data_IF_728377466003
#
_entry.id   IF_728377466003
#
_cell.length_a   1.000
_cell.length_b   1.000
_cell.length_c   1.000
_cell.angle_alpha   90.00
_cell.angle_beta   90.00
_cell.angle_gamma   90.00
#
_symmetry.space_group_name_H-M   'P 1'
#
loop_
_entity.id
_entity.type
_entity.pdbx_description
1 polymer ?
#
# COMPACT_ATOMS: atom_id res chain seq x y z
N UNK A 1 18.73 2.15 -25.06
CA UNK A 1 18.58 3.32 -24.26
C UNK A 1 18.59 2.21 -22.83
N UNK A 2 19.79 2.20 -22.52
CA UNK A 2 20.16 1.12 -21.10
C UNK A 2 19.55 1.58 -19.98
N UNK A 3 18.18 1.43 -19.55
CA UNK A 3 17.88 2.06 -18.11
C UNK A 3 17.62 1.02 -17.20
N UNK A 4 18.67 1.24 -16.07
CA UNK A 4 19.57 0.16 -15.04
C UNK A 4 18.71 1.29 -13.78
N UNK A 5 18.53 2.49 -13.92
CA UNK A 5 18.18 3.29 -12.96
C UNK A 5 16.70 4.11 -12.40
N UNK A 6 16.07 4.34 -14.20
CA UNK A 6 15.25 5.46 -13.98
C UNK A 6 13.25 4.26 -14.30
N UNK A 7 13.82 2.98 -14.25
CA UNK A 7 13.02 1.97 -14.55
C UNK A 7 12.32 1.59 -13.17
N UNK A 8 12.86 1.87 -12.40
CA UNK A 8 12.49 1.14 -10.93
C UNK A 8 11.31 2.27 -10.36
N UNK A 9 11.32 3.63 -10.61
CA UNK A 9 10.22 4.58 -10.13
C UNK A 9 9.21 3.97 -11.26
N UNK A 10 9.13 3.81 -12.34
CA UNK A 10 8.40 3.74 -13.52
C UNK A 10 7.51 1.95 -13.48
N UNK A 11 8.21 1.42 -12.64
CA UNK A 11 7.34 0.11 -12.20
C UNK A 11 6.74 0.06 -10.95
N UNK A 12 7.58 0.85 -10.06
CA UNK A 12 6.43 1.36 -8.75
C UNK A 12 5.25 2.61 -8.75
N UNK A 13 5.00 2.78 -10.18
CA UNK A 13 3.93 3.81 -10.56
C UNK A 13 2.63 3.50 -10.74
N UNK A 14 2.24 1.96 -10.53
CA UNK A 14 1.21 1.20 -10.19
C UNK A 14 1.27 1.05 -8.76
N UNK A 15 2.05 1.46 -7.90
CA UNK A 15 2.02 1.68 -6.30
C UNK A 15 1.45 2.84 -5.63
N UNK A 16 1.68 3.28 -6.60
CA UNK A 16 1.26 5.56 -7.37
C UNK A 16 -0.07 5.09 -6.75
N UNK A 17 -0.89 4.67 -8.06
CA UNK A 17 -2.12 4.59 -8.22
C UNK A 17 -2.93 3.98 -7.06
N UNK A 18 -2.62 2.99 -6.55
CA UNK A 18 -3.11 2.81 -5.48
C UNK A 18 -2.78 3.51 -4.16
N UNK A 19 -1.58 4.11 -4.23
CA UNK A 19 -1.84 5.23 -2.87
C UNK A 19 -3.04 6.48 -3.24
N UNK A 20 -3.17 6.68 -4.56
CA UNK A 20 -4.41 7.72 -5.24
C UNK A 20 -5.98 7.10 -4.67
N UNK A 21 -5.65 6.12 -4.49
CA UNK A 21 -7.07 5.18 -3.99
C UNK A 21 -7.27 4.84 -2.89
N UNK A 22 -6.67 4.35 -2.48
CA UNK A 22 -6.18 4.24 -0.59
C UNK A 22 -6.71 5.52 0.14
N UNK A 23 -6.04 6.68 -0.36
CA UNK A 23 -6.08 7.96 0.04
C UNK A 23 -7.27 8.73 0.04
N UNK A 24 -8.12 8.51 -1.36
CA UNK A 24 -9.70 9.06 -1.94
C UNK A 24 -10.69 9.49 -0.55
N UNK A 25 -11.08 8.00 -0.14
CA UNK A 25 -11.72 8.71 0.97
C UNK A 25 -11.23 10.00 1.78
N UNK A 26 -10.38 10.28 2.08
CA UNK A 26 -9.64 11.90 2.79
C UNK A 26 -10.22 13.24 2.37
N UNK A 27 -10.11 13.72 1.25
CA UNK A 27 -10.96 14.53 0.68
C UNK A 27 -12.31 14.48 0.49
N UNK A 28 -12.66 13.33 -0.04
CA UNK A 28 -14.10 12.79 -0.71
C UNK A 28 -14.97 12.53 0.43
N UNK A 29 -14.57 12.10 1.20
CA UNK A 29 -15.75 11.31 2.47
C UNK A 29 -16.22 12.92 2.95
N UNK A 30 -15.40 14.10 3.16
CA UNK A 30 -15.85 15.99 3.27
C UNK A 30 -16.60 16.14 2.84
N UNK A 31 -16.24 15.90 1.29
CA UNK A 31 -17.32 17.01 -0.01
C UNK A 31 -18.32 16.21 -0.04
N UNK A 32 -18.49 15.12 0.00
CA UNK A 32 -19.43 14.30 -0.58
C UNK A 32 -20.69 14.11 0.38
N UNK A 33 -20.24 14.18 1.86
CA UNK A 33 -21.35 14.73 2.80
C UNK A 33 -21.67 15.75 3.03
N UNK A 34 -21.17 16.74 2.95
CA UNK A 34 -21.38 18.35 2.55
C UNK A 34 -22.47 18.43 1.42
N UNK A 35 -21.48 18.13 0.34
CA UNK A 35 -22.61 18.24 -1.20
C UNK A 35 -24.01 17.67 -1.18
N UNK A 36 -25.27 18.05 -0.30
CA UNK A 36 -25.94 17.20 -0.72
C UNK A 36 -27.10 17.69 -2.68
N UNK A 37 -26.77 18.38 -2.13
CA UNK A 37 -27.20 18.93 -3.94
C UNK A 37 -26.59 17.76 -5.05
N UNK A 38 -25.61 17.29 -5.34
CA UNK A 38 -25.57 15.91 -5.88
C UNK A 38 -25.03 14.63 -5.05
N UNK A 39 -24.70 14.50 -4.28
CA UNK A 39 -24.55 13.10 -3.85
C UNK A 39 -25.61 12.53 -2.79
N UNK A 40 -26.66 13.79 -2.40
CA UNK A 40 -26.86 13.17 -0.83
C UNK A 40 -26.87 12.09 0.07
N UNK A 41 -25.77 11.91 0.10
CA UNK A 41 -25.23 10.99 0.73
C UNK A 41 -24.77 11.19 2.70
N UNK A 42 -25.03 10.43 3.59
CA UNK A 42 -24.68 10.55 4.88
C UNK A 42 -23.31 10.41 5.44
N UNK A 43 -23.14 10.71 6.34
CA UNK A 43 -21.50 10.36 6.78
C UNK A 43 -21.98 8.92 7.08
N UNK A 44 -22.47 8.37 7.78
CA UNK A 44 -22.75 6.89 8.15
C UNK A 44 -22.04 5.76 6.59
N UNK A 45 -23.35 5.97 5.95
CA UNK A 45 -23.09 5.67 4.39
C UNK A 45 -22.00 6.03 3.58
N UNK A 46 -21.13 6.98 3.68
CA UNK A 46 -19.54 7.18 3.11
C UNK A 46 -19.03 6.47 4.53
N UNK A 47 -18.78 6.38 5.24
CA UNK A 47 -17.99 5.44 6.21
C UNK A 47 -17.95 4.28 5.58
N UNK A 48 -18.84 3.63 4.84
CA UNK A 48 -18.43 2.05 4.10
C UNK A 48 -17.63 2.04 2.90
N UNK A 49 -17.22 3.60 2.17
CA UNK A 49 -16.31 3.48 1.82
C UNK A 49 -14.96 2.80 1.95
N UNK A 50 -14.61 2.96 3.33
CA UNK A 50 -13.67 2.37 3.50
C UNK A 50 -13.53 1.03 3.99
N UNK A 51 -14.66 0.48 4.35
CA UNK A 51 -14.83 -1.06 4.47
C UNK A 51 -14.96 -1.79 3.36
N UNK A 52 -15.63 -1.08 2.60
CA UNK A 52 -16.10 -1.60 0.96
C UNK A 52 -14.87 -2.17 0.27
N UNK A 53 -13.88 -1.01 0.22
CA UNK A 53 -12.49 -1.32 -0.23
C UNK A 53 -11.66 -2.22 0.51
N UNK A 54 -11.83 -2.48 1.87
CA UNK A 54 -11.18 -3.88 2.78
C UNK A 54 -11.59 -4.72 2.41
N UNK A 55 -12.81 -4.93 1.85
CA UNK A 55 -13.56 -5.96 1.27
C UNK A 55 -13.10 -6.35 -0.01
N UNK A 56 -12.91 -5.76 -0.79
CA UNK A 56 -12.34 -6.08 -2.33
C UNK A 56 -11.06 -6.82 -2.05
N UNK A 57 -10.32 -5.73 -1.08
CA UNK A 57 -9.08 -6.12 -0.57
C UNK A 57 -8.68 -7.88 0.24
N UNK A 58 -9.66 -8.27 0.22
CA UNK A 58 -9.67 -9.56 1.19
C UNK A 58 -10.11 -10.75 0.48
N UNK A 59 -11.24 -10.50 -0.30
CA UNK A 59 -12.09 -11.36 -1.25
C UNK A 59 -11.70 -12.05 -2.46
N UNK A 60 -10.81 -10.82 -3.09
CA UNK A 60 -10.21 -11.31 -4.50
C UNK A 60 -8.64 -11.95 -4.77
N UNK A 61 -7.87 -11.83 -3.41
CA UNK A 61 -6.64 -12.31 -3.73
C UNK A 61 -6.14 -13.91 -3.91
N UNK A 62 -7.28 -14.58 -2.81
CA UNK A 62 -6.75 -16.09 -3.28
C UNK A 62 -7.24 -16.50 -4.48
N UNK A 63 -8.63 -16.08 -4.92
CA UNK A 63 -8.45 -16.73 -6.34
C UNK A 63 -7.25 -16.17 -7.67
N UNK A 64 -7.06 -14.30 -7.60
CA UNK A 64 -6.36 -13.95 -8.25
C UNK A 64 -5.08 -14.44 -8.45
N UNK A 65 -4.66 -14.37 -7.11
CA UNK A 65 -3.09 -15.15 -7.12
C UNK A 65 -3.11 -16.53 -7.54
N UNK A 66 -3.73 -17.52 -7.42
CA UNK A 66 -3.77 -18.33 -7.65
C UNK A 66 -3.76 -18.86 -9.15
N UNK A 67 -4.37 -17.62 -9.97
CA UNK A 67 -4.14 -17.55 -11.33
C UNK A 67 -2.86 -16.36 -11.88
N UNK A 68 -1.93 -15.98 -10.52
CA UNK A 68 -0.66 -15.34 -10.83
C UNK A 68 0.25 -16.28 -11.32
N UNK A 69 0.18 -17.11 -10.44
CA UNK A 69 0.93 -18.60 -10.89
C UNK A 69 0.92 -19.16 -12.15
N UNK A 70 -0.35 -19.28 -12.63
CA UNK A 70 -0.62 -19.47 -13.63
C UNK A 70 -0.02 -18.55 -15.15
N UNK A 71 -0.38 -16.98 -15.19
CA UNK A 71 -0.12 -16.22 -16.12
C UNK A 71 1.03 -15.30 -16.13
N UNK A 72 1.43 -15.60 -15.22
CA UNK A 72 2.61 -14.86 -14.76
C UNK A 72 2.72 -13.08 -14.08
N UNK A 73 3.76 -12.48 -14.01
CA UNK A 73 3.56 -11.56 -13.09
C UNK A 73 3.35 -9.77 -13.36
N UNK A 74 4.04 -10.00 -14.53
CA UNK A 74 3.90 -9.30 -15.74
C UNK A 74 2.71 -9.09 -15.78
N UNK A 75 1.65 -9.69 -16.45
CA UNK A 75 0.63 -9.91 -16.91
C UNK A 75 -0.46 -9.43 -16.12
N UNK A 76 -0.23 -10.42 -14.71
CA UNK A 76 -1.05 -10.12 -13.52
C UNK A 76 -1.24 -8.53 -13.25
N UNK A 77 -0.20 -7.78 -13.04
CA UNK A 77 -0.05 -6.29 -12.92
C UNK A 77 -0.49 -5.64 -13.77
N UNK A 78 -0.40 -6.07 -15.02
CA UNK A 78 -1.16 -5.68 -16.31
C UNK A 78 -2.83 -5.39 -15.83
N UNK A 79 -3.06 -6.65 -15.98
CA UNK A 79 -4.55 -6.95 -15.46
C UNK A 79 -5.30 -6.02 -14.66
N UNK A 80 -3.93 -5.65 -13.06
CA UNK A 80 -4.38 -4.61 -12.28
C UNK A 80 -5.15 -3.29 -12.35
N UNK A 81 -4.77 -2.65 -13.61
CA UNK A 81 -4.92 -1.69 -14.12
C UNK A 81 -6.35 -1.57 -14.18
N UNK A 82 -6.99 -2.74 -15.07
CA UNK A 82 -8.67 -2.79 -15.53
C UNK A 82 -9.19 -2.15 -14.06
N UNK A 83 -9.39 -3.15 -13.16
CA UNK A 83 -10.21 -2.87 -12.04
C UNK A 83 -10.16 -1.33 -11.68
N UNK A 84 -8.63 -0.57 -11.76
CA UNK A 84 -8.36 0.96 -11.38
C UNK A 84 -8.78 2.08 -11.94
N UNK A 85 -8.72 1.35 -13.66
CA UNK A 85 -9.56 2.07 -14.51
C UNK A 85 -10.90 2.38 -14.67
N UNK A 86 -11.68 1.41 -14.31
CA UNK A 86 -12.70 1.36 -13.83
C UNK A 86 -13.07 1.80 -12.95
N UNK A 87 -12.42 1.46 -11.78
CA UNK A 87 -12.86 2.62 -10.56
C UNK A 87 -12.94 3.70 -10.91
N UNK A 88 -11.85 4.34 -11.60
CA UNK A 88 -11.73 5.74 -11.67
C UNK A 88 -12.86 6.22 -12.60
N UNK A 89 -13.27 5.76 -13.72
CA UNK A 89 -14.24 5.80 -14.87
C UNK A 89 -15.97 5.97 -13.79
N UNK A 90 -15.77 5.32 -13.19
CA UNK A 90 -17.22 4.73 -12.16
C UNK A 90 -17.64 6.17 -11.46
N UNK A 91 -16.16 6.44 -10.20
CA UNK A 91 -16.29 7.81 -9.96
C UNK A 91 -16.43 9.14 -10.78
N UNK A 92 -16.01 9.10 -11.73
CA UNK A 92 -15.76 10.05 -12.65
C UNK A 92 -17.49 10.50 -13.60
N UNK A 93 -18.63 9.35 -13.66
CA UNK A 93 -19.59 9.26 -14.34
C UNK A 93 -20.41 9.35 -13.47
N UNK A 94 -20.28 8.64 -12.16
CA UNK A 94 -21.35 8.29 -11.51
C UNK A 94 -21.45 8.90 -10.13
N UNK A 95 -22.69 9.72 -9.88
CA UNK A 95 -22.35 10.04 -8.18
C UNK A 95 -23.44 9.17 -7.50
N UNK A 96 -23.92 8.18 -8.05
CA UNK A 96 -24.72 6.97 -6.88
C UNK A 96 -24.01 6.52 -6.52
N UNK A 97 -24.62 5.98 -4.91
CA UNK A 97 -23.97 5.67 -4.16
C UNK A 97 -23.35 4.51 -3.80
N UNK A 98 -24.25 3.46 -4.79
CA UNK A 98 -24.10 1.90 -5.05
C UNK A 98 -22.54 1.69 -6.17
N UNK A 99 -23.16 2.76 -7.05
CA UNK A 99 -21.68 2.49 -8.20
C UNK A 99 -20.24 3.65 -7.34
N UNK A 100 -20.53 4.07 -6.71
CA UNK A 100 -19.38 4.75 -5.56
C UNK A 100 -18.71 3.04 -4.88
N UNK A 101 -19.79 2.41 -4.50
CA UNK A 101 -19.25 1.16 -3.33
C UNK A 101 -18.51 0.43 -4.35
N UNK A 102 -18.78 0.00 -5.69
CA UNK A 102 -19.00 -0.73 -6.62
C UNK A 102 -17.08 -0.24 -6.86
N UNK A 103 -17.16 1.13 -7.09
CA UNK A 103 -15.61 1.48 -7.42
C UNK A 103 -14.50 1.52 -6.41
N UNK A 104 -15.00 1.67 -5.22
CA UNK A 104 -14.60 1.02 -4.21
C UNK A 104 -13.71 -0.43 -4.12
N UNK A 105 -15.15 -1.58 -4.08
CA UNK A 105 -14.27 -2.99 -4.28
C UNK A 105 -13.73 -2.66 -5.26
N UNK A 106 -13.69 -2.55 -6.51
CA UNK A 106 -12.83 -2.75 -7.64
C UNK A 106 -11.44 -2.05 -7.25
N UNK A 107 -11.30 -0.94 -6.56
CA UNK A 107 -9.88 -0.66 -6.27
C UNK A 107 -9.30 -1.48 -5.28
N UNK A 108 -9.95 -1.82 -4.71
CA UNK A 108 -9.40 -3.08 -3.78
C UNK A 108 -8.89 -4.22 -4.18
N UNK A 109 -9.70 -4.52 -5.21
CA UNK A 109 -9.18 -6.11 -6.23
C UNK A 109 -8.22 -5.52 -6.78
N UNK A 110 -7.98 -4.15 -7.41
CA UNK A 110 -6.86 -3.92 -7.88
C UNK A 110 -5.52 -3.85 -6.40
N UNK A 111 -6.10 -3.17 -5.33
CA UNK A 111 -4.74 -3.54 -4.71
C UNK A 111 -4.27 -4.96 -4.09
N UNK A 112 -5.38 -5.57 -4.11
CA UNK A 112 -4.77 -7.15 -4.07
C UNK A 112 -3.94 -7.80 -4.71
N UNK A 113 -4.30 -6.89 -6.19
CA UNK A 113 -3.05 -7.92 -6.73
C UNK A 113 -1.86 -7.05 -6.92
N UNK A 114 -1.18 -5.70 -6.49
CA UNK A 114 -0.59 -5.41 -6.58
C UNK A 114 0.74 -5.50 -5.63
N UNK A 115 -0.31 -5.30 -4.33
CA UNK A 115 0.29 -5.64 -2.96
C UNK A 115 0.50 -7.20 -2.90
N UNK A 116 0.41 -8.43 -3.59
CA UNK A 116 0.85 -9.62 -3.99
C UNK A 116 1.91 -9.79 -4.96
N UNK A 117 2.06 -9.20 -5.93
CA UNK A 117 2.65 -9.62 -7.23
C UNK A 117 3.73 -8.55 -7.17
N UNK A 118 3.90 -7.06 -7.14
CA UNK A 118 4.62 -6.33 -7.06
C UNK A 118 5.90 -6.05 -6.52
N UNK A 119 5.99 -6.44 -5.14
CA UNK A 119 7.07 -6.48 -4.18
C UNK A 119 7.91 -8.23 -5.13
N UNK A 120 6.93 -8.66 -5.27
CA UNK A 120 7.25 -10.25 -5.51
C UNK A 120 8.43 -9.40 -6.97
N UNK A 121 7.97 -9.69 -7.55
CA UNK A 121 8.31 -8.56 -9.27
C UNK A 121 9.43 -7.86 -9.74
N UNK A 122 9.52 -6.75 -8.25
CA UNK A 122 10.63 -6.31 -8.07
C UNK A 122 12.02 -6.86 -7.10
N UNK A 123 11.16 -7.99 -6.35
CA UNK A 123 12.20 -8.95 -5.69
C UNK A 123 12.35 -10.01 -6.66
N UNK A 124 12.35 -10.28 -7.51
CA UNK A 124 12.95 -11.43 -8.81
C UNK A 124 13.49 -10.56 -9.83
N UNK A 125 13.35 -9.48 -9.97
CA UNK A 125 14.36 -8.36 -10.92
C UNK A 125 15.39 -7.87 -10.63
N UNK A 126 15.86 -7.48 -9.25
CA UNK A 126 16.45 -6.48 -8.56
C UNK A 126 17.86 -7.22 -7.88
N UNK A 127 18.89 -6.97 -8.20
CA UNK A 127 19.89 -7.67 -7.89
C UNK A 127 20.14 -7.78 -6.54
N UNK A 128 21.02 -8.18 -5.78
CA UNK A 128 21.42 -8.80 -4.82
C UNK A 128 21.60 -7.39 -3.35
N UNK A 129 22.59 -6.49 -4.67
CA UNK A 129 23.35 -5.10 -3.65
C UNK A 129 22.31 -4.34 -3.90
N UNK A 130 21.30 -4.10 -4.68
CA UNK A 130 20.00 -3.04 -4.59
C UNK A 130 19.06 -3.27 -3.60
N UNK A 131 18.56 -4.90 -3.40
CA UNK A 131 17.17 -4.98 -3.24
C UNK A 131 16.71 -4.47 -2.19
N UNK A 132 17.36 -3.84 -1.29
CA UNK A 132 17.15 -3.44 0.18
C UNK A 132 16.35 -1.69 0.15
N UNK A 133 17.11 -1.20 -1.18
CA UNK A 133 16.52 0.08 -1.54
C UNK A 133 15.43 0.29 -1.83
N UNK A 134 15.27 -0.75 -3.10
CA UNK A 134 14.31 -1.06 -4.12
C UNK A 134 13.04 -1.55 -3.58
N UNK A 135 12.87 -2.41 -2.32
CA UNK A 135 11.82 -2.87 -1.63
C UNK A 135 11.00 -1.58 -1.38
N UNK A 136 11.93 -0.51 -1.05
CA UNK A 136 11.11 0.67 -0.52
C UNK A 136 10.28 1.25 -1.62
N UNK A 137 11.11 1.22 -2.46
CA UNK A 137 10.59 2.26 -3.74
C UNK A 137 8.38 2.18 -3.92
N UNK A 138 8.20 0.39 -3.62
CA UNK A 138 6.96 0.43 -3.32
C UNK A 138 6.39 0.93 -2.60
N UNK A 139 6.84 1.48 -1.44
CA UNK A 139 5.84 1.35 -0.13
C UNK A 139 6.07 3.01 -0.45
N UNK A 140 7.24 3.92 -0.66
CA UNK A 140 7.58 5.55 -0.80
C UNK A 140 6.45 5.77 -1.82
N UNK A 141 6.03 5.04 -2.91
CA UNK A 141 5.18 5.44 -4.22
C UNK A 141 4.03 5.50 -4.10
N UNK A 142 3.22 4.55 -2.77
CA UNK A 142 2.21 4.67 -2.77
C UNK A 142 1.89 5.71 -1.67
N UNK A 143 2.96 6.31 -0.77
CA UNK A 143 2.72 7.15 0.23
C UNK A 143 2.84 8.75 -0.65
N UNK A 144 3.58 8.66 -1.76
CA UNK A 144 3.70 9.72 -2.45
C UNK A 144 1.66 9.99 -3.35
N UNK A 145 1.47 8.96 -3.30
CA UNK A 145 0.17 8.91 -4.37
C UNK A 145 -1.08 8.86 -3.56
N UNK A 146 -0.36 9.04 -2.20
CA UNK A 146 -2.10 9.50 -1.13
C UNK A 146 -1.42 10.86 -0.52
N UNK A 147 0.16 11.65 -0.86
CA UNK A 147 0.08 12.75 -0.64
C UNK A 147 -0.65 13.24 -2.17
N UNK A 148 -0.22 13.03 -3.08
CA UNK A 148 -0.60 13.70 -4.53
C UNK A 148 -2.59 13.22 -4.91
N UNK A 149 -3.13 12.49 -3.91
CA UNK A 149 -4.48 12.46 -3.94
C UNK A 149 -5.24 13.70 -2.62
N UNK A 150 -4.50 13.77 -1.73
CA UNK A 150 -5.10 14.98 -0.86
C UNK A 150 -4.14 16.55 -1.18
N UNK A 151 -3.80 16.74 -2.19
CA UNK A 151 -3.43 17.52 -3.13
C UNK A 151 -4.24 17.96 -3.83
N UNK A 152 -4.20 16.88 -4.97
CA UNK A 152 -5.76 17.30 -5.88
C UNK A 152 -6.97 17.17 -5.41
N UNK A 153 -7.05 16.14 -4.74
CA UNK A 153 -9.15 16.41 -4.41
C UNK A 153 -9.26 16.93 -3.36
N UNK A 154 -7.75 18.02 -2.55
CA UNK A 154 -8.41 19.43 -1.75
C UNK A 154 -9.02 20.20 -2.75
N UNK A 155 -8.64 20.75 -3.83
CA UNK A 155 -8.19 21.88 -4.82
C UNK A 155 -9.48 21.45 -5.70
N UNK A 156 -9.59 19.98 -6.04
CA UNK A 156 -10.57 19.68 -7.38
C UNK A 156 -12.30 18.82 -7.16
N UNK A 157 -12.43 18.83 -7.88
CA UNK A 157 -13.95 18.51 -7.47
C UNK A 157 -13.59 16.54 -7.75
N UNK A 158 -14.78 15.77 -7.36
CA UNK A 158 -14.99 14.24 -7.32
C UNK A 158 -14.40 13.84 -8.70
N UNK A 159 -15.15 14.67 -10.43
CA UNK A 159 -14.41 14.39 -11.51
C UNK A 159 -13.56 14.63 -11.82
N UNK A 160 -13.31 15.57 -11.39
CA UNK A 160 -11.47 16.23 -12.42
C UNK A 160 -10.25 15.09 -11.90
N UNK A 161 -10.56 15.55 -10.20
CA UNK A 161 -9.36 14.48 -9.58
C UNK A 161 -9.69 12.96 -10.15
N UNK A 162 -10.70 12.05 -10.96
CA UNK A 162 -11.19 11.48 -11.39
C UNK A 162 -10.42 11.00 -12.85
N UNK A 163 -10.35 11.76 -13.27
CA UNK A 163 -10.33 12.01 -15.07
C UNK A 163 -8.68 12.32 -14.70
N UNK A 164 -8.09 12.83 -14.00
CA UNK A 164 -6.35 13.15 -13.79
C UNK A 164 -5.85 11.73 -12.97
N UNK A 165 -6.75 10.80 -12.15
CA UNK A 165 -6.19 10.02 -11.16
C UNK A 165 -6.59 8.94 -12.53
N UNK A 166 -7.32 8.63 -13.76
CA UNK A 166 -7.21 7.51 -14.56
C UNK A 166 -6.47 7.85 -15.74
N UNK A 167 -5.67 9.23 -15.54
CA UNK A 167 -4.26 9.24 -16.81
C UNK A 167 -3.09 8.03 -16.49
N UNK A 168 -3.40 8.08 -14.93
CA UNK A 168 -1.75 7.62 -14.23
C UNK A 168 -1.86 5.74 -14.25
N UNK A 169 -2.83 4.87 -13.89
CA UNK A 169 -2.98 3.44 -14.73
C UNK A 169 -2.87 3.30 -16.34
N UNK A 170 -3.47 4.17 -16.78
CA UNK A 170 -3.35 3.87 -18.14
C UNK A 170 -1.60 4.28 -18.88
N UNK A 171 -1.17 5.54 -18.40
CA UNK A 171 0.22 5.29 -18.69
C UNK A 171 1.01 4.56 -17.80
N UNK A 172 0.48 3.88 -17.06
CA UNK A 172 1.55 2.62 -16.07
C UNK A 172 1.10 1.46 -17.05
N UNK A 173 0.15 1.22 -17.90
CA UNK A 173 -0.23 -0.02 -19.21
C UNK A 173 0.50 0.18 -19.78
N UNK A 174 0.67 1.01 -20.37
CA UNK A 174 1.69 1.12 -21.78
C UNK A 174 2.62 1.00 -21.61
N UNK A 175 3.52 1.93 -20.98
CA UNK A 175 4.81 1.31 -20.33
C UNK A 175 5.41 0.12 -19.66
N UNK A 176 4.77 -0.41 -18.90
CA UNK A 176 4.28 -2.03 -18.12
C UNK A 176 4.31 -2.99 -19.10
N UNK A 177 3.49 -2.54 -20.57
CA UNK A 177 3.31 -3.36 -21.24
C UNK A 177 5.05 -3.70 -22.06
N UNK A 178 5.77 -2.80 -21.63
CA UNK A 178 7.23 -3.10 -22.73
C UNK A 178 8.03 -3.45 -21.84
N UNK A 179 8.16 -3.83 -20.59
CA UNK A 179 8.70 -4.30 -19.32
C UNK A 179 8.90 -5.71 -20.00
N UNK A 180 10.09 -6.40 -19.72
CA UNK A 180 10.14 -8.29 -19.40
C UNK A 180 9.88 -8.52 -18.45
N UNK A 181 9.11 -9.71 -18.62
CA UNK A 181 8.35 -10.91 -17.62
C UNK A 181 10.00 -11.20 -16.72
N UNK A 182 9.67 -11.39 -15.38
CA UNK A 182 10.31 -12.23 -14.63
C UNK A 182 10.95 -13.48 -14.69
N UNK A 183 12.96 -13.31 -15.21
CA UNK A 183 13.18 -14.49 -15.56
C UNK A 183 13.23 -15.41 -14.36
N UNK A 184 12.66 -15.41 -13.72
CA UNK A 184 12.48 -16.31 -12.43
C UNK A 184 11.46 -17.32 -12.77
N UNK A 185 9.88 -16.56 -13.26
CA UNK A 185 8.65 -16.88 -13.59
C UNK A 185 9.17 -17.72 -14.91
N UNK A 186 9.80 -17.41 -15.62
CA UNK A 186 10.22 -17.87 -17.46
C UNK A 186 10.98 -19.38 -16.70
N UNK A 187 12.12 -19.56 -15.76
CA UNK A 187 12.76 -20.40 -15.76
C UNK A 187 11.72 -21.57 -15.23
N UNK A 188 10.83 -20.98 -14.43
CA UNK A 188 10.10 -22.09 -13.49
C UNK A 188 9.22 -22.75 -14.88
N UNK A 189 8.81 -22.11 -15.98
CA UNK A 189 8.15 -22.31 -17.08
C UNK A 189 8.78 -23.11 -17.42
N UNK A 190 10.12 -23.55 -17.62
CA UNK A 190 11.66 -24.26 -18.85
C UNK A 190 11.21 -23.70 -19.52
N UNK A 191 10.96 -21.93 -19.88
CA UNK A 191 11.24 -21.04 -21.08
C UNK A 191 13.03 -20.44 -20.41
N UNK A 192 13.70 -21.25 -21.27
CA UNK A 192 14.83 -20.96 -20.30
C UNK A 192 15.30 -19.53 -21.67
N UNK A 193 15.36 -19.51 -22.72
CA UNK A 193 15.80 -18.66 -24.07
C UNK A 193 15.11 -17.28 -23.73
N UNK A 194 13.92 -17.23 -23.32
CA UNK A 194 13.50 -16.20 -22.50
C UNK A 194 13.79 -15.53 -21.57
N UNK A 195 14.16 -16.36 -20.41
CA UNK A 195 15.01 -15.89 -19.26
C UNK A 195 16.17 -15.36 -19.56
N UNK A 196 16.66 -15.90 -20.35
CA UNK A 196 18.12 -15.71 -20.51
C UNK A 196 17.40 -13.73 -21.35
N UNK A 197 16.52 -13.89 -22.35
CA UNK A 197 16.44 -12.40 -22.76
C UNK A 197 15.66 -11.14 -22.57
N UNK A 198 14.99 -12.05 -21.32
CA UNK A 198 14.43 -11.03 -20.09
C UNK A 198 15.90 -10.55 -19.29
N UNK A 199 17.26 -11.22 -18.52
CA UNK A 199 18.06 -10.80 -18.12
C UNK A 199 18.89 -10.43 -18.89
N UNK A 200 19.12 -10.12 -19.87
CA UNK A 200 19.87 -9.31 -20.90
C UNK A 200 19.51 -8.00 -20.70
N UNK A 201 18.15 -7.78 -21.01
CA UNK A 201 17.25 -6.51 -21.40
C UNK A 201 17.61 -5.87 -20.09
N UNK A 202 17.42 -6.56 -18.57
CA UNK A 202 16.74 -5.72 -17.11
C UNK A 202 18.90 -5.93 -16.76
N UNK A 203 19.70 -6.42 -17.43
CA UNK A 203 20.80 -6.47 -16.62
C UNK A 203 22.12 -5.75 -17.62
N UNK A 204 21.06 -5.24 -19.23
CA UNK A 204 21.42 -4.35 -19.90
C UNK A 204 23.17 -5.24 -20.35
N UNK A 205 23.39 -5.81 -20.36
CA UNK A 205 24.66 -7.09 -20.48
C UNK A 205 24.17 -8.17 -21.35
N UNK A 206 25.39 -8.26 -22.67
CA UNK A 206 25.24 -9.68 -23.12
C UNK A 206 25.36 -10.94 -22.59
N UNK A 207 26.43 -10.75 -21.76
CA UNK A 207 27.03 -11.58 -21.22
C UNK A 207 26.36 -11.88 -19.33
N UNK A 208 25.14 -13.10 -19.46
CA UNK A 208 24.14 -12.99 -18.29
C UNK A 208 24.31 -15.17 -18.17
N UNK A 209 24.93 -15.43 -18.33
CA UNK A 209 25.13 -17.15 -19.01
C UNK A 209 25.32 -17.72 -16.65
N UNK A 210 26.46 -17.20 -16.28
CA UNK A 210 26.75 -17.20 -15.02
C UNK A 210 25.80 -16.75 -14.19
N UNK A 211 24.80 -15.52 -14.14
CA UNK A 211 23.64 -14.65 -13.43
C UNK A 211 22.46 -16.12 -13.59
N UNK A 212 22.55 -16.59 -14.96
CA UNK A 212 21.09 -17.74 -14.85
C UNK A 212 21.53 -18.86 -14.79
N UNK A 213 22.19 -19.17 -14.61
CA UNK A 213 23.04 -20.79 -14.05
C UNK A 213 22.69 -20.71 -12.39
N UNK A 214 23.01 -19.42 -11.94
CA UNK A 214 22.50 -19.45 -10.22
C UNK A 214 21.50 -19.51 -10.10
N UNK A 215 20.36 -18.45 -11.03
CA UNK A 215 19.05 -18.50 -10.67
C UNK A 215 18.83 -20.05 -11.05
N UNK A 216 18.89 -20.66 -12.41
CA UNK A 216 18.25 -21.91 -12.44
C UNK A 216 18.63 -23.03 -11.52
N UNK A 217 19.72 -22.92 -10.86
CA UNK A 217 19.95 -24.04 -9.73
C UNK A 217 19.19 -23.64 -8.41
N UNK A 218 19.21 -22.69 -8.18
CA UNK A 218 18.34 -21.36 -7.17
C UNK A 218 17.03 -22.44 -7.42
N UNK A 219 16.05 -22.17 -8.62
CA UNK A 219 14.79 -22.64 -8.61
C UNK A 219 14.99 -24.18 -8.59
N UNK A 220 15.87 -25.02 -9.36
CA UNK A 220 15.65 -26.55 -9.01
C UNK A 220 15.57 -27.13 -7.94
N UNK A 221 16.38 -26.17 -6.98
CA UNK A 221 16.44 -26.82 -5.58
C UNK A 221 15.73 -25.81 -4.52
N UNK A 222 14.63 -25.64 -5.29
CA UNK A 222 13.45 -24.95 -4.70
C UNK A 222 12.50 -26.01 -4.60
N UNK A 223 12.15 -26.42 -3.54
CA UNK A 223 11.13 -27.60 -3.19
C UNK A 223 9.75 -26.72 -2.69
N UNK A 224 8.64 -26.79 -3.57
CA UNK A 224 7.58 -26.37 -3.78
C UNK A 224 6.70 -26.96 -2.33
N UNK A 225 6.78 -26.23 -1.26
CA UNK A 225 6.27 -26.60 -0.27
C UNK A 225 4.70 -26.48 -0.63
N UNK A 226 4.15 -27.27 0.44
CA UNK A 226 2.70 -27.59 0.03
C UNK A 226 1.91 -26.26 1.38
N UNK A 227 0.69 -26.57 0.84
CA UNK A 227 -0.30 -25.16 1.63
C UNK A 227 -0.32 -26.20 3.13
N UNK A 228 -0.81 -27.28 3.02
CA UNK A 228 -0.42 -28.31 4.08
C UNK A 228 0.75 -27.74 4.76
N UNK A 229 1.91 -27.65 4.91
CA UNK A 229 3.20 -27.59 5.42
C UNK A 229 3.16 -26.43 6.11
N UNK A 230 2.45 -25.30 5.75
CA UNK A 230 2.36 -24.11 6.44
C UNK A 230 1.43 -24.59 8.11
N UNK A 231 0.82 -25.38 8.37
CA UNK A 231 -0.46 -25.73 9.09
C UNK A 231 0.67 -27.27 9.73
N UNK A 232 1.68 -27.60 8.94
CA UNK A 232 1.96 -29.07 9.64
C UNK A 232 3.11 -28.99 10.16
N UNK A 233 4.07 -28.10 9.71
CA UNK A 233 5.64 -28.04 10.59
C UNK A 233 5.69 -26.88 11.11
N UNK A 234 5.87 -27.17 12.71
CA UNK A 234 6.05 -26.09 13.97
C UNK A 234 6.57 -25.28 13.74
N UNK A 235 7.97 -24.69 13.24
CA UNK A 235 8.22 -23.86 12.55
C UNK A 235 7.59 -22.75 11.59
N UNK A 236 6.97 -23.12 10.67
CA UNK A 236 5.67 -22.56 9.53
C UNK A 236 5.01 -22.39 10.26
N UNK A 237 4.30 -23.01 11.63
CA UNK A 237 3.31 -22.45 11.99
C UNK A 237 3.84 -21.50 13.14
N UNK A 238 4.52 -20.82 14.15
CA UNK A 238 5.29 -20.12 14.63
C UNK A 238 5.54 -18.83 13.84
N UNK A 239 6.07 -19.04 12.77
CA UNK A 239 6.29 -17.91 11.72
C UNK A 239 4.73 -17.38 11.11
N UNK A 240 3.70 -18.21 11.20
CA UNK A 240 2.18 -17.62 10.68
C UNK A 240 2.02 -17.07 11.51
N UNK A 241 1.74 -17.74 13.02
CA UNK A 241 1.42 -17.17 14.33
C UNK A 241 2.22 -15.48 14.43
N UNK A 242 3.29 -15.59 14.05
CA UNK A 242 4.21 -13.87 14.62
C UNK A 242 3.53 -13.17 13.21
N UNK A 243 3.18 -13.47 11.99
CA UNK A 243 2.99 -12.88 10.62
C UNK A 243 1.63 -12.24 11.23
N UNK A 244 0.71 -12.79 11.31
CA UNK A 244 -0.72 -12.76 12.17
C UNK A 244 -0.87 -11.71 13.00
N UNK A 245 0.02 -12.43 14.01
CA UNK A 245 -0.35 -11.13 15.67
C UNK A 245 0.36 -9.77 14.84
N UNK A 246 1.47 -9.50 14.27
CA UNK A 246 1.89 -8.50 13.26
C UNK A 246 1.10 -7.53 12.50
N UNK A 247 0.25 -8.47 11.70
CA UNK A 247 -0.84 -7.36 10.67
C UNK A 247 -2.18 -6.90 11.74
N UNK A 248 -2.30 -8.06 12.67
CA UNK A 248 -3.96 -7.54 13.48
C UNK A 248 -3.48 -6.44 14.27
N UNK A 249 -1.97 -6.38 15.08
CA UNK A 249 -1.35 -5.24 15.59
C UNK A 249 -1.33 -3.92 14.55
N UNK A 250 -1.02 -4.51 13.69
CA UNK A 250 -0.60 -3.00 13.25
C UNK A 250 -2.31 -2.59 12.52
N UNK A 251 -3.10 -3.57 11.79
CA UNK A 251 -4.58 -2.89 11.60
C UNK A 251 -5.08 -2.17 12.92
N UNK A 252 -4.94 -2.61 14.34
CA UNK A 252 -5.26 -2.23 15.93
C UNK A 252 -4.78 -0.74 15.65
N UNK A 253 -3.73 -0.43 16.02
CA UNK A 253 -3.30 1.22 15.61
C UNK A 253 -4.29 2.26 14.87
N UNK A 254 -5.09 1.85 14.25
CA UNK A 254 -5.72 2.95 13.39
C UNK A 254 -5.33 3.43 12.41
N UNK A 255 -3.58 3.10 11.98
CA UNK A 255 -2.42 3.95 11.07
C UNK A 255 -3.78 4.08 10.15
N UNK A 256 -4.85 3.07 9.28
CA UNK A 256 -5.56 3.08 8.11
C UNK A 256 -7.03 4.20 8.52
N UNK A 257 -7.06 4.12 9.20
CA UNK A 257 -8.01 5.37 10.12
C UNK A 257 -7.68 7.02 9.77
N UNK A 258 -6.41 6.68 10.38
CA UNK A 258 -5.80 8.42 10.41
C UNK A 258 -5.81 8.44 8.32
N UNK A 259 -5.25 7.39 8.07
CA UNK A 259 -5.06 7.85 6.70
C UNK A 259 -6.15 8.27 5.63
N UNK A 260 -7.51 7.75 6.06
CA UNK A 260 -8.34 7.47 5.12
C UNK A 260 -9.29 8.70 5.62
N UNK A 261 -9.32 9.08 6.80
CA UNK A 261 -10.17 10.26 7.51
C UNK A 261 -9.54 11.79 7.77
N UNK A 262 -8.50 11.65 7.49
CA UNK A 262 -7.64 12.30 7.33
C UNK A 262 -8.03 14.10 7.77
N UNK A 263 -8.62 14.53 6.82
CA UNK A 263 -9.00 15.90 6.27
C UNK A 263 -10.73 16.11 6.89
N UNK A 264 -11.55 14.94 7.63
CA UNK A 264 -13.07 14.32 8.46
C UNK A 264 -12.30 14.93 9.91
N UNK A 265 -11.08 13.97 10.50
CA UNK A 265 -10.49 14.74 11.59
C UNK A 265 -10.33 16.38 11.75
N UNK A 266 -9.69 16.55 11.02
CA UNK A 266 -9.53 17.81 11.17
C UNK A 266 -10.93 18.79 10.85
N UNK A 267 -11.52 18.47 9.83
CA UNK A 267 -12.80 19.64 10.25
C UNK A 267 -13.38 19.22 11.42
N UNK A 268 -13.91 18.22 12.28
CA UNK A 268 -14.13 18.41 12.96
C UNK A 268 -13.47 18.84 14.63
N UNK A 269 -11.94 18.70 14.33
CA UNK A 269 -11.01 19.52 15.07
C UNK A 269 -11.41 20.71 15.27
N UNK A 270 -11.92 21.59 14.24
CA UNK A 270 -11.93 22.68 14.45
C UNK A 270 -10.74 24.08 14.34
N UNK A 271 -9.91 23.15 13.76
CA UNK A 271 -8.17 24.33 14.02
C UNK A 271 -8.52 25.24 13.09
N UNK A 272 -7.34 25.78 13.47
CA UNK A 272 -6.50 27.37 12.93
C UNK A 272 -6.33 26.97 11.33
N UNK A 273 -5.72 25.96 10.87
CA UNK A 273 -5.18 25.79 9.86
C UNK A 273 -6.82 24.83 9.09
N UNK A 274 -6.99 25.41 7.73
CA UNK A 274 -8.19 24.43 7.11
C UNK A 274 -7.49 23.13 6.35
N UNK A 275 -8.33 22.04 7.07
CA UNK A 275 -8.55 20.37 7.03
C UNK A 275 -7.89 20.32 5.69
N UNK A 276 -7.68 20.80 4.60
CA UNK A 276 -6.93 20.07 3.59
C UNK A 276 -5.63 20.38 3.40
N UNK A 277 -5.24 21.86 4.40
CA UNK A 277 -3.54 22.04 4.31
C UNK A 277 -3.16 21.31 5.29
N UNK A 278 -3.81 21.22 6.39
CA UNK A 278 -3.53 19.92 7.91
C UNK A 278 -3.49 18.78 7.20
N UNK A 279 -4.14 17.74 6.13
CA UNK A 279 -3.80 16.67 5.80
C UNK A 279 -2.44 16.81 4.78
N UNK A 280 -2.77 18.01 3.64
CA UNK A 280 -1.29 17.80 2.86
C UNK A 280 0.14 17.46 3.26
N UNK A 281 0.23 18.88 4.59
CA UNK A 281 0.96 18.48 5.62
C UNK A 281 1.07 16.86 6.59
N UNK A 282 0.35 16.57 7.13
CA UNK A 282 0.36 14.96 7.79
C UNK A 282 0.82 14.20 6.29
N UNK A 283 0.75 14.26 5.07
CA UNK A 283 1.07 13.31 4.45
C UNK A 283 2.10 13.21 4.06
N UNK A 284 2.26 14.99 3.93
CA UNK A 284 4.01 15.18 3.23
C UNK A 284 5.14 14.99 4.45
N UNK A 285 4.64 15.03 5.51
CA UNK A 285 5.29 14.24 6.46
C UNK A 285 5.15 12.68 7.01
N UNK A 286 4.41 12.04 6.22
CA UNK A 286 4.11 10.82 6.16
C UNK A 286 5.17 10.00 4.76
N UNK A 287 5.57 10.86 3.68
CA UNK A 287 6.43 10.61 2.94
C UNK A 287 7.73 10.48 3.67
N UNK A 288 7.75 11.58 4.14
CA UNK A 288 9.50 11.99 4.57
C UNK A 288 9.61 10.57 5.45
N UNK A 289 8.89 10.80 6.80
CA UNK A 289 9.30 9.36 7.57
C UNK A 289 9.20 8.15 7.32
N UNK A 290 8.50 8.30 6.15
CA UNK A 290 8.69 6.27 6.04
C UNK A 290 9.47 6.27 5.09
N UNK A 291 9.81 6.78 4.51
CA UNK A 291 11.52 6.98 3.32
C UNK A 291 12.33 6.91 4.29
N UNK A 292 12.29 7.31 5.41
CA UNK A 292 13.76 7.49 6.39
C UNK A 292 13.83 6.07 7.25
N UNK A 293 12.34 5.59 7.28
CA UNK A 293 11.92 4.42 8.44
C UNK A 293 12.78 3.24 8.19
N UNK A 294 13.24 2.59 7.42
CA UNK A 294 13.82 2.13 7.27
C UNK A 294 15.36 1.32 7.58
N UNK A 295 15.88 2.90 7.44
CA UNK A 295 17.47 3.18 8.24
C UNK A 295 17.37 3.30 9.35
N UNK A 296 16.11 3.77 9.98
CA UNK A 296 15.63 3.98 11.61
C UNK A 296 15.80 2.91 12.09
N UNK A 297 14.65 1.91 11.49
CA UNK A 297 14.55 0.28 12.33
C UNK A 297 15.42 -0.36 12.12
N UNK A 298 16.81 -0.29 10.80
CA UNK A 298 17.57 -1.48 11.12
C UNK A 298 18.70 -0.87 11.97
N UNK A 299 19.29 0.61 12.88
CA UNK A 299 19.69 0.99 13.94
C UNK A 299 19.08 0.68 15.26
N UNK A 300 18.23 0.66 15.25
CA UNK A 300 17.54 0.28 16.77
C UNK A 300 17.05 -1.26 16.90
N UNK A 301 17.13 -2.58 16.09
CA UNK A 301 17.15 -3.56 15.89
C UNK A 301 15.28 -3.70 15.58
N UNK A 302 15.06 -4.77 14.81
CA UNK A 302 13.24 -4.61 14.50
C UNK A 302 12.65 -5.04 15.86
N UNK A 303 12.90 -5.96 16.76
CA UNK A 303 11.52 -6.30 18.12
C UNK A 303 11.69 -5.37 18.60
N UNK A 304 12.71 -4.27 19.05
CA UNK A 304 12.69 -3.09 19.81
C UNK A 304 12.20 -2.07 19.25
N UNK A 305 12.33 -1.87 18.15
CA UNK A 305 11.97 -0.42 17.31
C UNK A 305 10.35 -1.04 17.28
N UNK A 306 9.63 -2.17 16.70
CA UNK A 306 8.27 -2.48 17.15
C UNK A 306 7.49 -2.18 18.48
N UNK A 307 8.16 -2.34 19.67
CA UNK A 307 7.71 -2.43 21.09
C UNK A 307 7.55 -1.08 21.46
N UNK A 308 8.59 -0.49 21.01
CA UNK A 308 8.67 1.01 21.10
C UNK A 308 7.60 2.06 20.44
N UNK A 309 7.38 1.44 19.29
CA UNK A 309 6.91 2.71 18.42
C UNK A 309 5.37 1.89 18.58
N UNK A 310 4.80 0.94 19.14
CA UNK A 310 3.52 0.40 19.16
C UNK A 310 3.23 1.20 20.99
N UNK A 311 3.80 1.34 21.20
CA UNK A 311 3.70 1.71 23.08
C UNK A 311 3.42 3.33 22.98
N UNK A 312 4.13 4.07 22.46
CA UNK A 312 4.41 4.96 21.63
C UNK A 312 3.27 5.72 21.16
N UNK A 313 2.58 5.09 19.89
CA UNK A 313 1.38 4.89 19.25
C UNK A 313 0.43 4.71 19.86
N UNK A 314 0.36 3.81 21.08
CA UNK A 314 -0.47 3.85 21.78
C UNK A 314 -0.97 5.21 22.88
N UNK A 315 -0.12 5.48 23.50
CA UNK A 315 0.17 6.91 24.14
C UNK A 315 -0.23 7.98 23.47
N UNK A 316 -0.57 8.21 22.31
CA UNK A 316 -0.57 9.33 21.24
C UNK A 316 -1.96 9.40 21.10
N UNK A 317 -2.72 7.94 20.38
CA UNK A 317 -3.88 7.38 20.73
C UNK A 317 -4.49 7.79 21.44
N UNK A 318 -4.26 7.41 22.74
CA UNK A 318 -4.98 7.52 23.98
C UNK A 318 -5.24 9.06 24.17
N UNK A 319 -4.50 9.98 24.00
CA UNK A 319 -4.66 11.49 24.29
C UNK A 319 -4.97 12.04 23.31
N UNK A 320 -4.77 11.64 21.81
CA UNK A 320 -6.01 11.94 21.17
C UNK A 320 -7.85 11.82 21.30
N UNK A 321 -8.07 10.13 21.63
CA UNK A 321 -8.87 9.90 22.19
C UNK A 321 -9.51 10.79 23.46
N UNK A 322 -8.40 10.93 24.34
CA UNK A 322 -9.08 11.60 25.53
C UNK A 322 -9.63 13.53 25.45
N UNK A 323 -8.49 13.87 23.96
CA UNK A 323 -8.90 15.41 23.83
C UNK A 323 -10.40 15.47 22.73
N UNK A 324 -10.36 14.42 21.59
CA UNK A 324 -12.10 14.24 21.44
C UNK A 324 -12.66 13.90 22.17
N UNK A 325 -12.78 12.70 22.99
CA UNK A 325 -13.49 12.73 24.63
C UNK A 325 -14.10 13.96 25.36
N UNK A 326 -13.34 14.57 25.59
CA UNK A 326 -13.14 16.00 26.33
C UNK A 326 -14.11 17.38 25.53
N UNK A 327 -13.77 17.12 24.01
CA UNK A 327 -14.46 17.79 23.35
C UNK A 327 -15.96 17.97 22.83
N UNK A 328 -16.45 16.57 23.19
CA UNK A 328 -17.49 16.19 22.73
C UNK A 328 -18.40 16.20 23.71
N UNK A 329 -18.19 15.31 25.11
CA UNK A 329 -19.09 15.26 26.57
C UNK A 329 -18.95 16.02 27.20
N UNK A 330 -17.94 17.34 27.26
CA UNK A 330 -17.56 18.53 28.16
C UNK A 330 -17.35 19.51 27.47
N UNK A 331 -17.91 20.03 26.82
CA UNK A 331 -17.96 21.65 25.79
C UNK A 331 -17.75 22.91 27.02
N UNK A 332 -18.07 22.34 28.24
CA UNK A 332 -17.99 23.44 28.98
C UNK A 332 -15.80 23.67 29.46
N UNK A 333 -15.30 22.54 28.79
CA UNK A 333 -13.73 23.12 29.13
C UNK A 333 -13.99 23.41 27.78
N UNK A 334 -13.32 24.46 27.77
CA UNK A 334 -12.75 25.68 26.26
C UNK A 334 -11.03 24.98 26.13
N UNK A 335 -11.51 24.47 24.84
CA UNK A 335 -10.57 23.36 24.16
C UNK A 335 -9.73 24.72 22.78
N UNK A 336 -10.08 26.15 22.82
CA UNK A 336 -10.54 26.52 22.06
C UNK A 336 -8.83 26.79 21.69
N UNK A 337 -8.09 26.82 22.57
CA UNK A 337 -6.62 27.10 22.54
C UNK A 337 -5.83 26.07 22.36
N UNK A 338 -6.26 24.72 22.15
CA UNK A 338 -5.53 23.40 22.15
C UNK A 338 -6.34 22.78 20.52
N UNK A 339 -6.62 23.89 19.71
CA UNK A 339 -7.10 22.88 18.45
C UNK A 339 -6.26 22.69 17.15
N UNK A 340 -5.15 22.92 17.59
CA UNK A 340 -3.85 22.29 16.78
C UNK A 340 -3.76 21.31 17.33
N UNK A 341 -3.91 20.62 18.52
CA UNK A 341 -3.47 19.79 19.38
C UNK A 341 -3.65 18.29 18.13
N UNK A 342 -5.09 17.86 17.50
CA UNK A 342 -5.46 16.95 16.77
C UNK A 342 -4.25 16.83 15.41
N UNK A 343 -3.92 17.98 14.88
CA UNK A 343 -2.76 18.22 14.08
C UNK A 343 -1.43 17.77 14.69
N UNK A 344 -1.15 17.78 15.44
CA UNK A 344 0.24 17.66 16.31
C UNK A 344 0.04 16.31 16.37
N UNK A 345 -0.73 15.43 17.52
CA UNK A 345 -1.14 14.01 17.66
C UNK A 345 -1.21 13.31 16.49
N UNK A 346 -1.55 13.58 15.31
CA UNK A 346 -1.80 12.68 14.00
C UNK A 346 -0.20 12.86 13.59
N UNK A 347 0.48 14.01 13.05
CA UNK A 347 2.22 13.76 13.19
C UNK A 347 2.71 13.12 14.08
N UNK A 348 2.84 13.26 15.28
CA UNK A 348 2.83 12.72 16.76
C UNK A 348 3.20 10.93 16.00
N UNK A 349 2.01 10.37 15.68
CA UNK A 349 1.57 9.38 15.48
C UNK A 349 2.21 8.65 14.24
N UNK A 350 2.40 9.25 13.28
CA UNK A 350 3.17 9.05 12.27
C UNK A 350 4.22 8.98 12.26
N UNK A 351 5.01 10.17 13.06
CA UNK A 351 6.89 9.72 13.48
C UNK A 351 7.21 8.59 14.24
N UNK A 352 6.03 8.28 15.19
CA UNK A 352 6.05 6.81 15.89
C UNK A 352 6.04 5.66 15.41
N UNK A 353 5.12 5.69 14.66
CA UNK A 353 4.52 4.69 13.72
C UNK A 353 5.42 4.04 12.79
N UNK A 354 6.18 5.00 11.59
CA UNK A 354 6.85 5.10 10.76
C UNK A 354 8.48 4.19 10.88
N UNK A 355 9.13 4.47 12.15
CA UNK A 355 9.97 3.44 12.45
C UNK A 355 9.84 1.94 13.23
N UNK A 356 8.71 1.52 13.65
CA UNK A 356 8.25 0.51 13.95
C UNK A 356 6.61 -0.41 13.26
N UNK A 357 5.78 0.20 13.84
CA UNK A 357 4.65 -0.47 13.62
C UNK A 357 3.97 -0.56 12.20
N UNK A 358 4.40 0.56 11.82
CA UNK A 358 4.27 1.08 10.12
C UNK A 358 4.83 -0.11 9.02
N UNK A 359 6.33 -0.65 9.30
CA UNK A 359 7.12 -0.97 8.29
C UNK A 359 6.96 -2.30 9.00
N UNK A 360 7.85 -2.52 10.07
CA UNK A 360 8.16 -3.73 10.18
C UNK A 360 7.20 -5.09 10.06
N UNK A 361 5.91 -5.28 10.48
CA UNK A 361 4.91 -6.03 9.85
C UNK A 361 4.96 -6.41 8.38
N UNK A 362 4.63 -5.36 7.83
CA UNK A 362 5.27 -5.64 6.16
C UNK A 362 6.43 -6.39 5.93
N UNK A 363 7.90 -5.65 6.74
CA UNK A 363 9.11 -6.12 6.43
C UNK A 363 9.69 -7.74 6.73
N UNK A 364 8.65 -8.06 7.38
CA UNK A 364 9.07 -9.33 8.61
C UNK A 364 8.52 -10.66 7.74
N UNK A 365 7.21 -10.09 7.14
CA UNK A 365 6.38 -10.95 5.90
C UNK A 365 7.75 -11.66 5.02
N UNK A 366 8.27 -10.97 4.67
CA UNK A 366 9.74 -11.44 3.99
C UNK A 366 10.80 -11.87 4.65
N UNK A 367 11.02 -12.43 5.83
CA UNK A 367 11.80 -12.79 6.91
C UNK A 367 11.80 -13.93 7.58
N UNK A 368 10.07 -13.96 7.84
CA UNK A 368 9.88 -14.87 8.24
C UNK A 368 9.61 -16.45 7.88
N UNK A 369 8.81 -16.08 6.67
CA UNK A 369 8.90 -17.85 6.39
C UNK A 369 10.05 -18.56 5.63
N UNK A 370 10.32 -19.21 5.31
CA UNK A 370 11.48 -20.11 4.76
C UNK A 370 11.06 -19.86 2.99
N UNK A 371 11.60 -20.09 2.32
CA UNK A 371 12.07 -19.92 0.64
C UNK A 371 10.92 -20.82 0.27
N UNK A 372 10.56 -21.74 0.77
CA UNK A 372 9.67 -23.08 0.04
C UNK A 372 8.13 -22.19 0.62
N UNK A 373 8.22 -21.32 0.99
CA UNK A 373 6.72 -21.37 1.91
C UNK A 373 6.70 -19.94 1.73
N UNK A 374 7.54 -19.30 1.35
CA UNK A 374 7.21 -17.79 1.83
C UNK A 374 6.36 -17.14 0.47
N UNK A 375 6.36 -17.81 -0.23
CA UNK A 375 5.04 -16.77 -1.62
C UNK A 375 4.02 -17.05 -0.97
N UNK A 376 3.43 -18.38 -0.61
CA UNK A 376 2.27 -18.61 0.37
C UNK A 376 2.13 -18.50 1.49
N UNK A 377 3.26 -17.77 2.32
CA UNK A 377 2.76 -17.07 4.12
C UNK A 377 3.09 -15.67 3.41
N UNK A 378 2.99 -15.01 2.72
CA UNK A 378 2.74 -13.64 2.32
C UNK A 378 1.59 -13.22 1.94
N UNK A 379 0.86 -14.25 1.47
CA UNK A 379 -0.70 -14.00 1.21
C UNK A 379 -1.01 -13.82 2.92
N UNK A 380 -0.96 -13.94 4.42
CA UNK A 380 -1.55 -13.74 5.17
C UNK A 380 -1.08 -12.98 5.69
#
# INVERSE_FOLDING_TARGET
MCICYKDVFLRSFVAFTSGLLYAWPSPFLLKITQDKVHYNISENEASYFTIVHAAGMLTLPILLVSIAQIIGRKTLLNLSTIPYITSFVLKAVCTNIWLLYLARFLAGAGDAIVFAALPVYIGEIATPKIRGIWGNSFIIAVFLGQCGMNIIGSYCNVQVTSYIGLAIPVIFLIIFSFMPESPYYLIMRNRQEEAKSSLRWLRCKEDVESEFENMKSSVEKQESGSWGDLLRIKANRKALTAGVFLRISQLLTGVYVFAAYTQFIFAKAGGNISPQMSAIIYTGVTVIMYSCAAYLSNKMGRRQAYMISIFLAGLVVLSEATYFYLDTVHPEINLESYKWYPLVGMILFVVVSSFGVGIIPTLMLGELFATSIKPKGNYF
#
